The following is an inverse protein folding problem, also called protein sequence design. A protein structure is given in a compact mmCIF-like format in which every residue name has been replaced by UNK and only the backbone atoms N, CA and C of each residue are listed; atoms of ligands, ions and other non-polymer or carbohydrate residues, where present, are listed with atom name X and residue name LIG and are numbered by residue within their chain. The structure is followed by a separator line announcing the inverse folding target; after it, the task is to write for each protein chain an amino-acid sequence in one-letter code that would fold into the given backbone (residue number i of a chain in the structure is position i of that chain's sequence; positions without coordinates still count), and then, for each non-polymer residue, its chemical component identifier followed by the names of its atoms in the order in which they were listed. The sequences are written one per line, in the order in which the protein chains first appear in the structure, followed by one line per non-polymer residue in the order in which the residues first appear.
data_IF_029830214058
#
_entry.id   IF_029830214058
#
_cell.length_a   1.000
_cell.length_b   1.000
_cell.length_c   1.000
_cell.angle_alpha   90.00
_cell.angle_beta   90.00
_cell.angle_gamma   90.00
#
_symmetry.space_group_name_H-M   'P 1'
#
loop_
_entity.id
_entity.type
_entity.pdbx_description
1 polymer ?
#
# COMPACT_ATOMS: atom_id res chain seq x y z
N UNK A 1 -44.14 -42.63 23.72
CA UNK A 1 -42.33 -42.99 23.57
C UNK A 1 -41.96 -43.22 22.14
N UNK A 2 -41.31 -42.24 21.31
CA UNK A 2 -40.76 -42.51 20.18
C UNK A 2 -39.57 -41.66 20.37
N UNK A 3 -38.26 -42.78 20.12
CA UNK A 3 -36.74 -41.69 20.13
C UNK A 3 -36.77 -41.84 18.45
N UNK A 4 -35.92 -40.31 18.67
CA UNK A 4 -35.79 -39.80 17.08
C UNK A 4 -34.06 -40.11 17.09
N UNK A 5 -33.61 -40.73 16.23
CA UNK A 5 -32.46 -41.09 16.07
C UNK A 5 -32.11 -39.76 15.09
N UNK A 6 -31.22 -38.97 15.74
CA UNK A 6 -30.54 -37.88 15.58
C UNK A 6 -29.05 -38.70 14.68
N UNK A 7 -29.28 -38.81 13.13
CA UNK A 7 -28.42 -39.25 12.10
C UNK A 7 -27.13 -38.08 12.20
N UNK A 8 -26.58 -38.57 12.23
CA UNK A 8 -24.75 -37.76 12.05
C UNK A 8 -24.66 -37.50 10.44
N UNK A 9 -24.88 -35.96 10.43
CA UNK A 9 -24.75 -35.74 8.89
C UNK A 9 -23.01 -35.99 8.73
N UNK A 10 -22.47 -36.83 8.31
CA UNK A 10 -21.14 -36.82 7.87
C UNK A 10 -20.86 -35.65 7.02
N UNK A 11 -19.87 -34.75 7.32
CA UNK A 11 -19.41 -34.57 6.19
C UNK A 11 -19.36 -34.39 4.58
N UNK A 12 -20.18 -35.01 4.22
CA UNK A 12 -19.64 -35.76 2.37
C UNK A 12 -18.48 -34.80 2.36
N UNK A 13 -17.28 -35.67 1.98
CA UNK A 13 -15.80 -34.75 0.92
C UNK A 13 -16.88 -35.12 -0.35
N UNK A 14 -17.12 -33.82 -1.08
CA UNK A 14 -17.54 -33.43 -2.27
C UNK A 14 -16.15 -34.13 -2.96
N UNK A 15 -16.22 -35.45 -3.82
CA UNK A 15 -15.49 -35.99 -4.46
C UNK A 15 -14.70 -34.88 -5.63
N UNK A 16 -13.60 -35.05 -5.88
CA UNK A 16 -12.52 -33.66 -6.27
C UNK A 16 -13.17 -34.05 -7.92
N UNK A 17 -13.87 -33.12 -8.06
CA UNK A 17 -14.20 -32.99 -9.78
C UNK A 17 -12.69 -32.68 -10.70
N UNK A 18 -12.74 -33.11 -11.72
CA UNK A 18 -12.11 -32.73 -12.85
C UNK A 18 -11.81 -31.26 -13.09
N UNK A 19 -12.93 -30.70 -13.23
CA UNK A 19 -12.89 -28.96 -12.87
C UNK A 19 -12.16 -28.49 -11.92
N UNK A 20 -12.44 -29.14 -10.56
CA UNK A 20 -11.67 -28.26 -9.41
C UNK A 20 -10.35 -28.61 -9.56
N UNK A 21 -9.94 -29.72 -10.02
CA UNK A 21 -8.50 -29.99 -9.63
C UNK A 21 -7.89 -29.75 -10.78
N UNK A 22 -8.28 -29.19 -12.29
CA UNK A 22 -7.54 -28.41 -13.65
C UNK A 22 -7.53 -27.27 -12.65
N UNK A 23 -8.84 -26.61 -12.44
CA UNK A 23 -8.58 -25.21 -11.69
C UNK A 23 -7.50 -24.93 -10.48
N UNK A 24 -7.53 -25.64 -9.49
CA UNK A 24 -6.40 -26.02 -8.48
C UNK A 24 -5.03 -25.76 -9.01
N UNK A 25 -4.13 -26.81 -10.11
CA UNK A 25 -3.36 -26.82 -10.91
C UNK A 25 -3.17 -25.53 -11.80
N UNK A 26 -3.95 -25.19 -11.88
CA UNK A 26 -3.76 -23.58 -12.70
C UNK A 26 -3.66 -22.80 -12.15
N UNK A 27 -4.14 -22.31 -11.25
CA UNK A 27 -3.72 -21.73 -9.65
C UNK A 27 -2.43 -22.00 -9.03
N UNK A 28 -1.90 -22.77 -9.05
CA UNK A 28 -0.41 -23.50 -8.74
C UNK A 28 0.83 -23.10 -9.96
N UNK A 29 0.08 -23.41 -10.56
CA UNK A 29 1.15 -22.40 -11.78
C UNK A 29 1.11 -21.14 -12.22
N UNK A 30 -0.03 -20.48 -11.37
CA UNK A 30 0.05 -18.78 -11.51
C UNK A 30 1.16 -18.72 -10.37
N UNK A 31 0.36 -18.93 -9.40
CA UNK A 31 0.91 -18.56 -7.65
C UNK A 31 2.68 -19.16 -7.99
N UNK A 32 3.43 -20.18 -8.19
CA UNK A 32 4.60 -20.86 -8.81
C UNK A 32 5.11 -19.36 -9.84
N UNK A 33 4.85 -19.24 -10.90
CA UNK A 33 4.83 -18.25 -12.11
C UNK A 33 5.72 -17.11 -11.29
N UNK A 34 4.35 -16.45 -10.61
CA UNK A 34 4.84 -15.30 -9.64
C UNK A 34 5.80 -14.98 -8.82
N UNK A 35 6.21 -16.30 -7.89
CA UNK A 35 6.61 -16.18 -6.83
C UNK A 35 7.85 -16.90 -7.42
N UNK A 36 8.48 -17.57 -8.86
CA UNK A 36 9.60 -17.83 -8.55
C UNK A 36 10.60 -17.47 -9.17
N UNK A 37 10.27 -15.50 -9.52
CA UNK A 37 11.06 -14.91 -9.41
C UNK A 37 11.84 -13.87 -8.38
N UNK A 38 10.92 -13.85 -7.29
CA UNK A 38 11.29 -13.07 -5.76
C UNK A 38 12.13 -14.66 -5.02
N UNK A 39 11.47 -16.02 -5.17
CA UNK A 39 12.37 -17.07 -4.82
C UNK A 39 14.26 -16.89 -5.28
N UNK A 40 14.28 -16.89 -6.77
CA UNK A 40 15.66 -16.20 -7.74
C UNK A 40 16.58 -15.12 -7.05
N UNK A 41 15.14 -14.00 -6.48
CA UNK A 41 16.28 -13.22 -6.09
C UNK A 41 17.25 -13.23 -4.30
N UNK A 42 15.90 -14.23 -3.57
CA UNK A 42 16.47 -14.67 -2.41
C UNK A 42 17.51 -15.65 -2.86
N UNK A 43 17.63 -16.44 -3.40
CA UNK A 43 18.54 -17.48 -3.77
C UNK A 43 19.91 -16.23 -4.12
N UNK A 44 20.13 -15.68 -4.78
CA UNK A 44 21.06 -14.74 -5.52
C UNK A 44 21.91 -13.77 -4.25
N UNK A 45 20.87 -13.41 -3.61
CA UNK A 45 21.46 -12.20 -2.26
C UNK A 45 22.36 -13.32 -1.39
N UNK A 46 22.70 -14.83 -2.00
CA UNK A 46 23.27 -15.58 -0.62
C UNK A 46 24.42 -15.91 -1.73
N UNK A 47 24.73 -16.07 -2.79
CA UNK A 47 25.86 -16.61 -3.69
C UNK A 47 26.71 -15.26 -3.80
N UNK A 48 27.80 -16.13 -3.50
CA UNK A 48 29.12 -15.83 -3.35
C UNK A 48 29.69 -14.66 -4.20
N UNK A 49 29.68 -15.05 -5.77
CA UNK A 49 29.70 -14.65 -7.08
C UNK A 49 29.03 -13.42 -7.20
N UNK A 50 29.48 -12.23 -7.69
CA UNK A 50 29.19 -11.32 -8.15
C UNK A 50 28.06 -11.20 -9.11
N UNK A 51 28.11 -12.33 -9.93
CA UNK A 51 27.68 -12.32 -10.97
C UNK A 51 26.61 -13.53 -11.21
N UNK A 52 24.89 -13.19 -11.34
CA UNK A 52 23.66 -14.01 -11.03
C UNK A 52 23.75 -14.85 -12.05
N UNK A 53 24.41 -16.11 -11.70
CA UNK A 53 23.97 -17.26 -12.69
C UNK A 53 24.31 -18.45 -11.91
N UNK A 54 23.64 -19.62 -12.41
CA UNK A 54 23.85 -21.01 -11.82
C UNK A 54 24.81 -21.57 -12.46
N UNK A 55 25.37 -22.74 -11.65
CA UNK A 55 24.83 -23.35 -10.75
C UNK A 55 25.67 -22.19 -9.08
N UNK A 56 24.70 -21.95 -8.36
CA UNK A 56 25.96 -20.98 -7.12
C UNK A 56 26.84 -21.34 -6.87
N UNK A 57 27.79 -20.96 -6.34
CA UNK A 57 29.15 -21.42 -5.59
C UNK A 57 29.42 -21.67 -3.98
N UNK A 58 28.99 -20.76 -3.64
CA UNK A 58 28.62 -20.68 -1.94
C UNK A 58 28.45 -19.62 -1.51
N UNK A 59 27.42 -20.38 -0.42
CA UNK A 59 27.02 -19.22 0.59
C UNK A 59 27.38 -18.18 0.80
N UNK A 60 26.69 -16.93 1.23
CA UNK A 60 27.75 -15.75 1.30
C UNK A 60 26.26 -14.77 2.23
N UNK A 61 26.81 -14.08 2.90
CA UNK A 61 26.23 -13.05 3.88
C UNK A 61 26.98 -11.60 3.59
N UNK A 62 27.54 -11.29 2.82
CA UNK A 62 28.92 -10.65 2.27
C UNK A 62 27.85 -9.16 1.96
N UNK A 63 27.03 -9.77 0.97
CA UNK A 63 25.79 -8.65 0.44
C UNK A 63 25.11 -8.48 1.08
N UNK A 64 24.70 -8.25 1.99
CA UNK A 64 23.81 -7.72 3.23
C UNK A 64 24.97 -6.95 3.83
N UNK A 65 25.94 -7.29 4.46
CA UNK A 65 26.73 -6.59 4.95
C UNK A 65 27.24 -5.28 4.26
N UNK A 66 27.67 -5.16 2.66
CA UNK A 66 28.12 -4.07 2.17
C UNK A 66 26.64 -3.47 1.86
N UNK A 67 25.62 -3.78 1.44
CA UNK A 67 24.08 -3.02 1.37
C UNK A 67 24.15 -2.32 2.57
N UNK A 68 24.42 -2.74 3.81
CA UNK A 68 24.11 -2.13 5.36
C UNK A 68 25.45 -1.02 5.12
N UNK A 69 26.20 -0.93 4.56
CA UNK A 69 27.58 -0.12 5.18
C UNK A 69 27.14 0.69 3.54
N UNK A 70 26.99 0.74 2.24
CA UNK A 70 26.52 1.59 1.45
C UNK A 70 26.15 2.48 1.75
N UNK A 71 26.87 3.84 1.93
CA UNK A 71 25.68 5.40 2.52
C UNK A 71 24.67 5.44 1.39
N UNK A 72 25.30 5.31 -0.07
CA UNK A 72 24.15 5.77 -1.36
C UNK A 72 22.32 5.34 -0.96
N UNK A 73 22.99 3.80 -1.01
CA UNK A 73 21.56 2.65 -0.65
C UNK A 73 20.57 2.80 0.59
N UNK A 74 21.72 3.44 2.08
CA UNK A 74 20.66 3.66 2.86
C UNK A 74 20.45 4.90 2.98
N UNK A 75 20.45 5.74 2.35
CA UNK A 75 20.86 7.38 2.14
C UNK A 75 18.98 7.18 1.23
N UNK A 76 18.92 6.78 0.11
CA UNK A 76 18.31 6.18 -0.62
C UNK A 76 16.33 5.46 -0.31
N UNK A 77 16.97 4.21 0.68
CA UNK A 77 16.08 4.02 1.78
C UNK A 77 15.23 4.92 2.69
N UNK A 78 16.39 5.41 3.57
CA UNK A 78 15.51 6.64 4.53
C UNK A 78 14.59 7.55 3.54
N UNK A 79 15.16 8.26 2.46
CA UNK A 79 14.48 9.25 1.22
C UNK A 79 12.94 8.65 1.15
N UNK A 80 12.85 7.36 0.58
CA UNK A 80 11.07 6.68 0.47
C UNK A 80 10.73 6.57 1.25
N UNK A 81 11.25 5.89 2.67
CA UNK A 81 10.62 6.09 3.96
C UNK A 81 9.79 7.40 4.52
N UNK A 82 10.84 8.20 4.31
CA UNK A 82 10.42 9.97 4.47
C UNK A 82 9.25 10.35 3.68
N UNK A 83 9.56 10.24 1.94
CA UNK A 83 8.57 10.35 1.21
C UNK A 83 7.98 9.83 0.79
N UNK A 84 7.48 8.49 1.32
CA UNK A 84 6.30 7.82 1.82
C UNK A 84 5.18 8.16 2.75
N UNK A 85 5.74 8.39 3.96
CA UNK A 85 5.37 8.58 5.32
C UNK A 85 4.39 10.19 5.15
N UNK A 86 5.42 10.87 4.45
CA UNK A 86 5.05 12.61 4.14
C UNK A 86 4.10 12.70 2.82
N UNK A 87 4.09 11.81 2.13
CA UNK A 87 3.25 11.94 1.20
C UNK A 87 1.86 11.80 1.42
N UNK A 88 1.36 10.51 2.55
CA UNK A 88 0.42 9.69 2.96
C UNK A 88 0.03 10.51 4.18
N UNK A 89 0.90 11.76 4.59
CA UNK A 89 0.19 12.74 5.53
C UNK A 89 -0.48 14.02 4.97
N UNK A 90 0.01 14.26 3.48
CA UNK A 90 -0.80 15.39 2.82
C UNK A 90 -2.03 14.62 2.31
N UNK A 91 -1.97 13.14 1.82
CA UNK A 91 -3.37 12.82 1.52
C UNK A 91 -4.30 12.48 2.48
N UNK A 92 -3.52 12.45 3.80
CA UNK A 92 -4.88 11.98 4.62
C UNK A 92 -5.57 13.89 5.14
N UNK A 93 -4.83 14.40 5.22
CA UNK A 93 -5.03 15.89 5.53
C UNK A 93 -6.22 16.57 4.35
N UNK A 94 -5.56 16.55 3.13
CA UNK A 94 -6.54 16.56 2.13
C UNK A 94 -7.55 15.67 1.51
N UNK A 95 -7.49 14.51 1.85
CA UNK A 95 -8.19 13.35 1.73
C UNK A 95 -9.46 13.15 2.44
N UNK A 96 -8.96 13.10 4.00
CA UNK A 96 -10.12 12.99 4.80
C UNK A 96 -11.45 14.19 4.67
N UNK A 97 -11.01 15.88 4.55
CA UNK A 97 -11.67 16.44 4.77
C UNK A 97 -12.43 16.60 2.82
N UNK A 98 -12.01 16.66 1.96
CA UNK A 98 -12.68 16.05 0.65
C UNK A 98 -13.40 14.88 0.93
N UNK A 99 -12.95 14.35 1.31
CA UNK A 99 -14.52 13.01 1.58
C UNK A 99 -15.49 13.33 2.00
N UNK A 100 -15.19 13.92 3.07
CA UNK A 100 -16.26 14.02 4.07
C UNK A 100 -17.47 15.69 3.34
N UNK A 101 -16.59 16.42 2.49
CA UNK A 101 -17.17 16.97 1.85
C UNK A 101 -18.35 16.93 0.86
N UNK A 102 -17.78 15.84 0.10
CA UNK A 102 -18.13 14.95 -0.95
C UNK A 102 -19.06 14.64 -0.29
N UNK A 103 -19.28 13.93 1.20
CA UNK A 103 -20.39 13.20 1.48
C UNK A 103 -21.56 13.99 1.93
N UNK A 104 -21.21 14.62 2.76
CA UNK A 104 -22.11 15.42 3.75
C UNK A 104 -22.89 16.66 2.69
N UNK A 105 -21.93 17.72 1.80
CA UNK A 105 -22.39 18.57 1.21
C UNK A 105 -23.30 18.90 0.06
N UNK A 106 -24.20 19.29 -1.04
CA UNK A 106 -24.03 19.32 -1.65
C UNK A 106 -24.29 20.99 -1.93
N UNK A 107 -23.20 21.14 -3.45
CA UNK A 107 -22.79 21.87 -3.89
C UNK A 107 -23.02 22.03 -5.56
N UNK A 108 -22.65 23.42 -5.97
CA UNK A 108 -22.47 23.73 -7.16
C UNK A 108 -21.60 23.00 -7.62
N UNK A 109 -21.71 22.18 -8.96
CA UNK A 109 -20.14 21.81 -9.50
C UNK A 109 -19.34 20.49 -8.37
N UNK A 110 -19.85 20.02 -8.17
CA UNK A 110 -19.96 18.58 -6.76
C UNK A 110 -19.55 17.60 -7.75
N UNK A 111 -20.25 17.25 -9.23
CA UNK A 111 -19.75 15.92 -9.96
C UNK A 111 -18.83 16.37 -10.70
N UNK A 112 -18.14 17.81 -10.93
CA UNK A 112 -17.11 17.95 -12.25
C UNK A 112 -16.18 17.72 -10.92
N UNK A 113 -15.56 18.21 -9.46
CA UNK A 113 -14.83 18.62 -7.71
C UNK A 113 -14.79 16.75 -7.92
N UNK A 114 -15.73 15.89 -8.06
CA UNK A 114 -15.32 14.49 -7.94
C UNK A 114 -14.39 14.09 -8.80
N UNK A 115 -14.98 14.18 -9.75
CA UNK A 115 -13.85 14.07 -11.08
C UNK A 115 -12.52 14.47 -10.74
N UNK A 116 -12.55 15.75 -11.30
CA UNK A 116 -11.19 16.26 -10.76
C UNK A 116 -10.09 15.91 -9.47
N UNK A 117 -10.83 15.30 -8.88
CA UNK A 117 -9.98 14.60 -7.37
C UNK A 117 -9.85 13.40 -7.82
N UNK A 118 -10.43 12.92 -8.82
CA UNK A 118 -9.62 11.40 -9.34
C UNK A 118 -8.98 11.29 -10.35
N UNK A 119 -9.09 12.51 -11.25
CA UNK A 119 -7.91 12.63 -12.37
C UNK A 119 -6.84 12.15 -12.23
N UNK A 120 -6.06 12.92 -11.25
CA UNK A 120 -4.30 12.01 -11.29
C UNK A 120 -4.52 11.27 -10.91
N UNK A 121 -4.95 10.04 -10.45
CA UNK A 121 -4.48 8.54 -10.42
C UNK A 121 -4.53 7.59 -11.55
N UNK A 122 -5.85 8.46 -12.35
CA UNK A 122 -6.14 8.10 -13.99
C UNK A 122 -4.74 8.46 -14.76
N UNK A 123 -3.95 9.34 -14.32
CA UNK A 123 -3.04 9.87 -15.32
C UNK A 123 -1.82 9.02 -15.43
N UNK A 124 -1.45 8.55 -16.30
CA UNK A 124 -0.24 7.81 -16.62
C UNK A 124 0.86 8.66 -15.53
N UNK A 125 1.52 8.03 -14.58
CA UNK A 125 2.72 8.55 -13.78
C UNK A 125 3.90 9.79 -14.22
N UNK A 126 4.14 9.10 -15.82
CA UNK A 126 4.91 9.56 -16.71
C UNK A 126 4.56 11.23 -16.77
N UNK A 127 3.65 11.01 -17.33
CA UNK A 127 2.68 12.73 -17.75
C UNK A 127 2.51 13.36 -16.18
N UNK A 128 2.26 13.05 -15.40
CA UNK A 128 1.88 13.96 -14.07
C UNK A 128 3.46 14.05 -14.00
N UNK A 129 4.31 13.46 -13.56
CA UNK A 129 5.47 14.21 -13.61
C UNK A 129 6.24 15.31 -14.56
N UNK A 130 6.01 15.16 -15.30
CA UNK A 130 6.46 16.29 -16.66
C UNK A 130 5.97 17.22 -16.25
N UNK A 131 4.03 17.30 -16.10
CA UNK A 131 3.30 18.17 -15.81
C UNK A 131 3.52 18.49 -14.79
N UNK A 132 4.35 18.47 -13.59
CA UNK A 132 4.90 18.73 -12.26
C UNK A 132 5.87 19.35 -12.39
N UNK A 133 7.07 18.89 -12.99
CA UNK A 133 7.74 19.24 -13.53
C UNK A 133 8.14 21.14 -14.55
N UNK A 134 7.05 21.03 -15.31
CA UNK A 134 6.83 22.00 -16.09
C UNK A 134 6.30 23.30 -14.89
N UNK A 135 5.21 22.66 -14.00
CA UNK A 135 4.66 23.44 -13.29
C UNK A 135 5.73 23.78 -12.11
N UNK A 136 6.19 23.48 -11.88
CA UNK A 136 7.51 23.74 -10.76
C UNK A 136 8.30 24.89 -11.12
N UNK A 137 9.17 24.63 -12.57
CA UNK A 137 9.81 25.15 -13.17
C UNK A 137 9.00 26.50 -13.32
N UNK A 138 7.97 26.74 -14.19
CA UNK A 138 7.29 28.29 -14.02
C UNK A 138 7.29 28.87 -12.93
N UNK A 139 7.09 28.07 -11.62
CA UNK A 139 6.86 29.04 -10.62
C UNK A 139 8.34 28.92 -9.91
N UNK A 140 9.57 28.88 -10.33
CA UNK A 140 10.71 28.92 -10.19
C UNK A 140 11.02 28.25 -8.60
N UNK A 141 10.35 27.03 -8.61
CA UNK A 141 10.73 26.26 -7.18
C UNK A 141 11.47 25.00 -7.63
N UNK A 142 12.67 24.94 -6.78
CA UNK A 142 13.87 24.56 -7.23
C UNK A 142 13.00 22.84 -6.79
N UNK A 143 13.64 21.78 -7.50
CA UNK A 143 13.93 20.17 -7.42
C UNK A 143 14.35 19.80 -6.16
N UNK A 144 13.86 18.75 -5.47
CA UNK A 144 13.87 18.52 -4.47
C UNK A 144 13.48 17.62 -3.61
N UNK A 145 13.54 16.99 -2.72
CA UNK A 145 12.42 15.63 -1.81
C UNK A 145 11.12 16.64 -1.97
N UNK A 146 11.20 17.55 -1.54
CA UNK A 146 9.87 18.38 -1.10
C UNK A 146 9.14 18.13 -2.40
N UNK A 147 9.16 18.58 -3.35
CA UNK A 147 8.56 18.31 -4.64
C UNK A 147 7.96 16.92 -5.08
N UNK A 148 8.69 15.97 -4.63
CA UNK A 148 8.69 14.50 -4.82
C UNK A 148 7.27 14.49 -3.62
N UNK A 149 7.85 14.86 -2.40
CA UNK A 149 6.35 14.41 -1.49
C UNK A 149 5.60 15.22 -1.73
N UNK A 150 5.23 16.28 -2.52
CA UNK A 150 4.47 17.43 -2.86
C UNK A 150 3.47 16.69 -4.25
N UNK A 151 4.38 15.56 -5.11
CA UNK A 151 4.31 15.20 -6.46
C UNK A 151 3.01 13.51 -6.12
N UNK A 152 3.62 13.17 -5.07
CA UNK A 152 3.14 12.05 -4.21
C UNK A 152 1.94 12.16 -3.63
N UNK A 153 2.10 12.94 -2.92
CA UNK A 153 0.60 13.72 -2.22
C UNK A 153 -0.55 14.08 -3.44
N UNK A 154 0.03 14.73 -4.28
CA UNK A 154 -1.02 15.03 -5.02
C UNK A 154 -1.67 13.82 -5.61
N UNK A 155 -0.84 13.30 -6.44
CA UNK A 155 -1.08 12.01 -7.09
C UNK A 155 -2.04 10.42 -6.27
N UNK A 156 -1.54 10.29 -5.36
CA UNK A 156 -1.89 9.34 -3.81
C UNK A 156 -3.36 9.99 -3.36
N UNK A 157 -3.46 11.55 -3.37
CA UNK A 157 -4.74 11.76 -2.60
C UNK A 157 -6.29 11.57 -2.66
N UNK A 158 -6.37 10.85 -3.89
CA UNK A 158 -7.55 10.30 -4.63
C UNK A 158 -8.04 8.96 -4.14
N UNK A 159 -6.61 8.15 -3.71
CA UNK A 159 -6.95 7.39 -3.20
C UNK A 159 -7.50 7.14 -1.40
N UNK A 160 -7.16 8.00 -1.05
CA UNK A 160 -7.82 8.21 0.47
C UNK A 160 -8.99 8.67 0.31
N UNK A 161 -9.33 9.77 -0.73
CA UNK A 161 -10.70 10.14 -1.20
C UNK A 161 -11.64 9.33 -1.41
N UNK A 162 -11.51 8.29 -2.32
CA UNK A 162 -12.36 7.04 -2.83
C UNK A 162 -12.63 6.46 -1.67
N UNK A 163 -11.63 6.16 -1.10
CA UNK A 163 -11.74 4.54 -0.04
C UNK A 163 -12.54 5.31 1.28
N UNK A 164 -12.43 6.42 1.65
CA UNK A 164 -12.80 7.18 2.94
C UNK A 164 -14.65 7.59 2.72
N UNK A 165 -14.69 7.92 1.17
CA UNK A 165 -15.70 8.42 0.74
C UNK A 165 -16.51 6.78 0.68
N UNK A 166 -16.18 6.23 0.09
CA UNK A 166 -17.01 4.72 0.14
C UNK A 166 -17.24 4.09 1.54
N UNK A 167 -16.39 4.58 2.41
CA UNK A 167 -16.71 4.07 3.75
C UNK A 167 -18.01 4.56 4.00
N UNK A 168 -17.74 6.29 4.43
CA UNK A 168 -19.24 7.15 4.58
C UNK A 168 -20.42 6.56 3.89
N UNK A 169 -20.42 6.14 2.38
CA UNK A 169 -21.82 6.26 1.91
C UNK A 169 -22.24 5.11 2.55
N UNK A 170 -21.95 3.92 3.44
CA UNK A 170 -22.07 2.75 4.09
C UNK A 170 -21.79 3.05 5.41
N UNK A 171 -22.01 4.28 6.23
CA UNK A 171 -22.03 4.57 7.40
C UNK A 171 -23.70 5.26 7.75
N UNK A 172 -24.65 4.74 9.01
CA UNK A 172 -25.70 5.21 8.89
C UNK A 172 -25.49 6.52 9.85
N UNK A 173 -26.58 7.17 9.42
CA UNK A 173 -25.83 8.66 9.67
C UNK A 173 -26.71 8.84 11.06
N UNK A 174 -27.56 8.47 11.05
CA UNK A 174 -28.43 8.74 12.37
C UNK A 174 -27.77 8.63 13.32
N UNK A 175 -26.22 7.67 13.51
CA UNK A 175 -25.49 7.79 14.63
C UNK A 175 -25.04 9.21 14.90
N UNK A 176 -24.83 9.83 13.60
CA UNK A 176 -24.30 11.61 13.97
C UNK A 176 -25.59 12.21 14.77
N UNK A 177 -26.52 11.85 14.15
CA UNK A 177 -27.78 12.84 14.44
C UNK A 177 -28.30 12.75 15.93
N UNK A 178 -28.09 11.48 16.50
CA UNK A 178 -28.42 10.96 17.63
C UNK A 178 -27.06 11.36 18.49
N UNK A 179 -25.81 11.34 18.31
CA UNK A 179 -24.74 12.58 18.74
C UNK A 179 -25.46 13.95 18.79
N UNK A 180 -25.49 14.21 18.04
CA UNK A 180 -26.07 15.75 18.05
C UNK A 180 -27.35 15.94 18.80
N UNK A 181 -28.60 15.05 19.07
CA UNK A 181 -28.98 15.27 19.85
C UNK A 181 -29.20 15.20 21.29
N UNK A 182 -27.89 14.28 21.49
CA UNK A 182 -27.31 14.13 22.80
C UNK A 182 -26.52 15.32 23.86
N UNK A 183 -26.74 16.61 22.61
CA UNK A 183 -25.55 17.76 22.42
C UNK A 183 -24.28 17.91 22.63
N UNK A 184 -23.75 16.54 21.59
CA UNK A 184 -22.66 16.63 20.99
C UNK A 184 -22.04 17.90 20.35
N UNK A 185 -21.28 18.34 19.93
CA UNK A 185 -20.51 19.53 18.71
C UNK A 185 -19.79 18.47 17.50
N UNK A 186 -20.45 19.45 16.97
CA UNK A 186 -19.45 18.76 15.55
C UNK A 186 -18.06 18.24 15.13
N UNK A 187 -17.24 18.79 16.29
CA UNK A 187 -16.05 18.27 16.56
C UNK A 187 -16.19 17.33 17.31
N UNK A 188 -16.52 17.06 18.39
CA UNK A 188 -16.97 15.66 19.16
C UNK A 188 -17.80 14.66 18.65
N UNK A 189 -18.70 15.01 17.96
CA UNK A 189 -19.57 13.98 17.01
C UNK A 189 -18.03 13.41 15.96
N UNK A 190 -17.18 13.88 15.80
CA UNK A 190 -16.34 13.66 14.17
C UNK A 190 -15.47 13.06 15.01
N UNK A 191 -15.05 13.29 16.13
CA UNK A 191 -13.67 12.97 17.01
C UNK A 191 -14.25 11.28 17.24
N UNK A 192 -15.11 10.96 17.77
CA UNK A 192 -15.68 10.36 18.78
C UNK A 192 -17.16 9.12 17.91
N UNK A 193 -17.52 9.54 17.02
CA UNK A 193 -18.32 8.93 16.25
C UNK A 193 -17.93 8.71 14.76
N UNK A 194 -17.31 9.70 14.25
CA UNK A 194 -17.44 9.42 12.85
C UNK A 194 -15.87 9.15 12.46
N UNK A 195 -14.94 9.61 13.11
CA UNK A 195 -13.42 9.15 13.03
C UNK A 195 -13.38 7.41 13.41
N UNK A 196 -13.80 6.84 14.02
CA UNK A 196 -13.71 5.51 14.72
C UNK A 196 -14.42 4.61 13.74
N UNK A 197 -15.60 5.01 13.46
CA UNK A 197 -16.00 4.29 12.01
C UNK A 197 -15.39 4.12 10.74
N UNK A 198 -14.76 5.06 10.64
CA UNK A 198 -14.12 5.07 8.98
C UNK A 198 -12.65 5.12 9.21
N UNK A 199 -11.96 5.04 10.47
CA UNK A 199 -10.50 4.60 10.49
C UNK A 199 -10.23 3.53 10.08
N UNK A 200 -10.75 2.20 9.73
CA UNK A 200 -10.31 1.09 8.76
C UNK A 200 -10.04 1.54 7.52
N UNK A 201 -10.89 2.44 6.91
CA UNK A 201 -10.68 3.31 5.84
C UNK A 201 -9.41 3.59 5.60
N UNK A 202 -9.12 4.71 6.72
CA UNK A 202 -7.88 5.93 6.51
C UNK A 202 -6.67 4.67 7.13
N UNK A 203 -7.08 3.57 7.54
CA UNK A 203 -5.52 2.82 7.78
C UNK A 203 -5.25 2.21 6.66
N UNK A 204 -6.23 1.20 5.76
CA UNK A 204 -6.29 0.60 4.44
C UNK A 204 -5.68 1.43 3.35
N UNK A 205 -5.99 2.80 3.09
CA UNK A 205 -5.54 3.83 2.31
C UNK A 205 -4.56 4.37 2.46
N UNK A 206 -3.65 4.80 3.82
CA UNK A 206 -2.64 5.08 4.19
C UNK A 206 -2.13 3.81 3.92
N UNK A 207 -2.01 2.65 4.00
CA UNK A 207 -1.48 1.53 3.71
C UNK A 207 -1.08 1.85 2.01
N UNK A 208 -2.26 1.73 1.01
CA UNK A 208 -2.01 1.54 0.23
C UNK A 208 -1.31 2.22 -0.78
N UNK A 209 -1.43 3.78 -0.69
CA UNK A 209 -0.56 5.19 -0.59
C UNK A 209 0.85 4.93 -0.22
N UNK A 210 1.23 5.12 0.98
CA UNK A 210 2.53 4.40 1.02
C UNK A 210 3.33 3.96 0.35
N UNK A 211 2.38 2.19 0.34
CA UNK A 211 3.44 1.01 -0.87
C UNK A 211 3.65 1.70 -2.35
N UNK A 212 2.31 2.21 -2.75
CA UNK A 212 2.52 3.14 -3.83
C UNK A 212 3.41 4.38 -4.08
N UNK A 213 3.55 4.75 -2.65
CA UNK A 213 4.35 6.20 -2.99
C UNK A 213 5.99 5.35 -2.75
N UNK A 214 6.18 4.24 -2.29
CA UNK A 214 7.70 3.83 -1.82
C UNK A 214 7.76 3.05 -3.25
N UNK A 215 7.45 2.96 -4.31
CA UNK A 215 7.49 1.97 -5.46
C UNK A 215 7.36 3.28 -6.69
N UNK A 216 7.48 4.12 -6.64
CA UNK A 216 7.25 5.41 -7.36
C UNK A 216 8.17 5.12 -8.55
N UNK A 217 8.55 5.42 -9.27
CA UNK A 217 9.52 5.90 -9.81
C UNK A 217 8.95 6.85 -10.93
N UNK A 218 8.04 6.85 -12.26
CA UNK A 218 8.00 8.17 -13.14
C UNK A 218 7.96 9.55 -12.49
N UNK A 219 6.55 9.42 -11.56
CA UNK A 219 6.77 11.06 -11.01
C UNK A 219 8.25 11.08 -10.23
N UNK A 220 8.56 10.68 -9.26
CA UNK A 220 10.12 10.56 -8.41
C UNK A 220 11.40 11.06 -9.97
N UNK A 221 11.11 10.79 -10.63
CA UNK A 221 12.14 10.98 -11.66
C UNK A 221 12.34 12.37 -12.34
N UNK A 222 11.24 12.81 -12.46
CA UNK A 222 11.09 14.31 -13.37
C UNK A 222 11.25 15.07 -11.82
N UNK A 223 10.77 14.85 -10.38
CA UNK A 223 10.35 15.89 -9.50
C UNK A 223 12.05 15.49 -8.67
N UNK A 224 12.27 14.66 -8.34
CA UNK A 224 13.56 14.52 -8.04
C UNK A 224 15.24 15.65 -7.70
N UNK A 225 15.63 16.60 -6.95
CA UNK A 225 17.21 16.86 -7.34
C UNK A 225 17.94 16.06 -7.47
N UNK A 226 19.05 16.30 -6.14
CA UNK A 226 20.08 15.51 -6.55
C UNK A 226 20.29 14.23 -5.51
N UNK A 227 18.89 14.35 -4.88
CA UNK A 227 18.78 13.04 -4.10
C UNK A 227 17.81 11.82 -4.45
N UNK A 228 17.94 10.75 -4.30
CA UNK A 228 17.17 9.63 -4.98
C UNK A 228 16.29 8.64 -3.65
N UNK A 229 15.30 8.51 -4.41
CA UNK A 229 14.59 7.05 -3.50
C UNK A 229 15.23 5.80 -3.96
N UNK A 230 14.71 4.88 -2.76
CA UNK A 230 15.22 3.57 -2.72
C UNK A 230 14.61 3.05 -4.35
N UNK A 231 13.61 2.73 -5.02
CA UNK A 231 13.64 2.84 -6.78
C UNK A 231 14.41 3.55 -8.06
N UNK A 232 14.45 4.54 -7.45
CA UNK A 232 15.37 5.55 -8.13
C UNK A 232 16.72 5.14 -8.02
N UNK A 233 17.20 4.83 -7.20
CA UNK A 233 18.59 4.37 -6.43
C UNK A 233 18.85 3.06 -7.50
N UNK A 234 18.16 1.84 -7.19
CA UNK A 234 17.66 0.16 -7.80
C UNK A 234 17.79 0.65 -9.11
N UNK A 235 17.03 1.48 -9.88
CA UNK A 235 17.00 2.02 -11.09
C UNK A 235 17.91 2.73 -12.10
N UNK A 236 18.35 3.12 -11.12
CA UNK A 236 20.38 3.61 -11.59
C UNK A 236 21.06 2.64 -11.94
N UNK A 237 21.14 1.57 -10.62
CA UNK A 237 22.34 0.67 -10.48
C UNK A 237 21.87 -0.61 -11.38
N UNK A 238 20.69 -0.91 -11.83
CA UNK A 238 20.34 -1.97 -12.84
C UNK A 238 20.82 -1.18 -14.57
N UNK A 239 20.72 -0.13 -14.42
CA UNK A 239 21.33 0.51 -16.17
C UNK A 239 23.21 0.42 -16.20
N UNK A 240 23.34 0.21 -14.75
CA UNK A 240 24.98 0.15 -14.84
C UNK A 240 25.48 -1.73 -15.19
N UNK A 241 24.61 -2.53 -14.58
CA UNK A 241 24.59 -3.84 -13.85
C UNK A 241 24.13 -4.13 -12.87
N UNK A 242 23.50 -5.44 -12.58
CA UNK A 242 22.75 -5.96 -11.70
C UNK A 242 23.64 -6.43 -10.57
N UNK A 243 23.78 -5.47 -9.48
CA UNK A 243 24.61 -6.26 -8.35
C UNK A 243 24.26 -7.39 -7.30
N UNK A 244 25.01 -8.23 -6.41
CA UNK A 244 24.13 -9.10 -5.66
C UNK A 244 23.51 -8.14 -4.35
N UNK A 245 24.00 -6.55 -4.15
CA UNK A 245 23.69 -6.21 -2.76
C UNK A 245 22.22 -5.95 -3.39
N UNK A 246 21.69 -5.18 -4.83
CA UNK A 246 20.49 -5.21 -4.75
C UNK A 246 19.22 -6.54 -4.62
N UNK A 247 19.77 -7.57 -4.79
CA UNK A 247 19.41 -8.63 -4.31
C UNK A 247 19.06 -8.63 -2.82
N UNK A 248 20.26 -8.65 -1.81
CA UNK A 248 20.30 -8.41 -0.76
C UNK A 248 18.94 -7.31 0.07
N UNK A 249 19.06 -6.56 -0.30
CA UNK A 249 18.06 -5.47 0.08
C UNK A 249 17.01 -5.68 -0.17
N UNK A 250 16.32 -6.34 -1.98
CA UNK A 250 15.28 -6.61 -2.23
C UNK A 250 14.82 -7.64 -1.06
N UNK A 251 15.69 -8.79 -0.56
CA UNK A 251 15.03 -9.80 -0.10
C UNK A 251 14.66 -9.80 1.72
N UNK A 252 15.39 -8.65 2.09
CA UNK A 252 15.28 -7.58 3.44
C UNK A 252 14.02 -7.10 3.07
N UNK A 253 13.44 -6.37 1.96
CA UNK A 253 12.22 -5.94 2.26
C UNK A 253 11.35 -7.05 1.97
N UNK A 254 11.47 -8.02 0.94
CA UNK A 254 10.28 -9.06 1.04
C UNK A 254 9.93 -9.54 2.62
N UNK A 255 11.37 -9.68 3.15
CA UNK A 255 10.58 -10.26 4.71
C UNK A 255 10.44 -9.45 5.87
N UNK A 256 10.54 -7.92 5.61
CA UNK A 256 10.09 -6.82 6.11
C UNK A 256 8.66 -7.02 5.81
N UNK A 257 8.30 -7.24 4.59
CA UNK A 257 7.08 -7.33 4.27
C UNK A 257 6.60 -8.74 4.71
N UNK A 258 6.92 -9.48 4.71
CA UNK A 258 6.29 -10.98 4.72
C UNK A 258 5.37 -11.09 6.37
N UNK A 259 6.36 -10.45 7.47
CA UNK A 259 6.75 -10.01 8.82
C UNK A 259 5.48 -9.35 9.20
N UNK A 260 5.39 -8.06 8.47
CA UNK A 260 4.31 -6.95 8.54
C UNK A 260 3.06 -7.71 8.42
N UNK A 261 2.68 -8.50 7.30
CA UNK A 261 1.41 -9.45 6.54
C UNK A 261 1.46 -9.83 8.12
N UNK A 262 2.28 -11.16 8.12
CA UNK A 262 1.84 -12.26 9.63
C UNK A 262 1.42 -11.45 11.02
N UNK A 263 2.02 -10.15 11.48
CA UNK A 263 1.93 -9.91 12.53
C UNK A 263 0.25 -9.10 12.18
N UNK A 264 0.16 -8.66 10.83
CA UNK A 264 -1.21 -8.26 10.94
C UNK A 264 -2.29 -9.22 11.10
N UNK A 265 -2.10 -10.13 10.25
CA UNK A 265 -2.97 -11.35 10.41
C UNK A 265 -2.81 -11.60 12.01
N UNK A 266 -1.82 -11.70 12.29
CA UNK A 266 -2.06 -12.17 13.67
C UNK A 266 -2.62 -11.86 14.63
N UNK A 267 -2.61 -10.52 14.51
CA UNK A 267 -3.16 -9.36 15.24
C UNK A 267 -4.73 -9.45 15.04
N UNK A 268 -5.24 -9.25 13.85
CA UNK A 268 -7.08 -9.41 13.68
C UNK A 268 -7.37 -11.42 13.96
N UNK A 269 -6.46 -12.09 13.88
CA UNK A 269 -7.19 -13.12 14.93
C UNK A 269 -7.59 -13.11 16.29
N UNK A 270 -6.51 -12.22 16.97
CA UNK A 270 -6.61 -12.37 18.15
C UNK A 270 -7.81 -10.95 18.46
N UNK A 271 -8.12 -10.51 18.12
CA UNK A 271 -9.04 -9.64 17.95
C UNK A 271 -10.78 -10.43 17.90
N UNK A 272 -10.70 -10.97 16.88
CA UNK A 272 -11.95 -11.93 16.42
C UNK A 272 -12.04 -12.76 17.46
N UNK A 273 -11.04 -13.28 18.24
CA UNK A 273 -11.44 -14.23 19.65
C UNK A 273 -11.82 -13.68 20.57
N UNK A 274 -11.26 -12.22 20.79
CA UNK A 274 -11.75 -11.46 21.84
C UNK A 274 -13.45 -11.03 21.97
N UNK A 275 -14.13 -11.13 20.85
CA UNK A 275 -14.98 -10.34 20.36
C UNK A 275 -16.22 -11.79 20.15
N UNK A 276 -16.27 -12.93 21.17
CA UNK A 276 -16.92 -13.80 21.17
C UNK A 276 -18.35 -13.83 20.50
N UNK A 277 -18.96 -15.25 20.45
CA UNK A 277 -20.24 -15.18 19.13
C UNK A 277 -21.61 -14.18 19.96
N UNK A 278 -21.74 -13.02 19.13
CA UNK A 278 -22.53 -12.96 19.38
C UNK A 278 -24.21 -13.29 19.71
N UNK A 279 -24.43 -13.73 21.07
CA UNK A 279 -25.60 -14.56 21.07
C UNK A 279 -26.94 -14.11 20.29
N UNK A 280 -27.08 -14.74 18.88
CA UNK A 280 -28.66 -14.39 18.29
C UNK A 280 -29.71 -14.51 19.41
#
# INVERSE_FOLDING_TARGET
MAVVSMNGAGLRKRPLDIGTTGLGVAAMCVLAFLYVPIVTLIMFSFNSNSITRLPLESFTFDWYIKAFNNPDLMTALWNSLIVGSAAVVICLVIGIPTALALDRYDFPGKTVFRRLVILPITLPGLITGVSMLTFFREVDIQLSMWTVIVGHGTALTAIVVTNVFARLQRFDRRIEEASADLGATPWQTFRFVTLPNIKSAIIGSSLISFTLSFDEIPVTFFLTGRDNTLPMYIWSVIRRGITPEINAIGTVIVVVSIALILISVFMMYDENEKSGPVRK
#
